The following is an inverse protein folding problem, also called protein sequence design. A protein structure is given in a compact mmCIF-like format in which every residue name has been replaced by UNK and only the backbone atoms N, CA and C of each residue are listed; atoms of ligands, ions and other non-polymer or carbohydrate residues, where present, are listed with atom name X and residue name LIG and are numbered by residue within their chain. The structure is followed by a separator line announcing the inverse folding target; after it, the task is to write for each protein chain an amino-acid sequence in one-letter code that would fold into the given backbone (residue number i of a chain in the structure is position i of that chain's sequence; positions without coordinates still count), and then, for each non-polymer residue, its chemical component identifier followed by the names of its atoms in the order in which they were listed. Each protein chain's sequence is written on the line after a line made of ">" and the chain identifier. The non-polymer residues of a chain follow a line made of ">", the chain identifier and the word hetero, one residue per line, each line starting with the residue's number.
data_IF_313176958260
#
_entry.id   IF_313176958260
#
_cell.length_a   1.000
_cell.length_b   1.000
_cell.length_c   1.000
_cell.angle_alpha   90.00
_cell.angle_beta   90.00
_cell.angle_gamma   90.00
#
_symmetry.space_group_name_H-M   'P 1'
#
loop_
_entity.id
_entity.type
_entity.pdbx_description
1 polymer ?
#
# COMPACT_ATOMS: atom_id res chain seq x y z
N UNK A 1 15.15 -5.99 -2.37
CA UNK A 1 14.39 -5.37 -3.67
C UNK A 1 14.88 -3.90 -3.93
N UNK A 2 14.98 -2.94 -2.62
CA UNK A 2 15.05 -2.07 -3.21
C UNK A 2 16.98 -1.70 -3.95
N UNK A 3 17.54 -2.67 -3.94
CA UNK A 3 18.66 -3.13 -4.72
C UNK A 3 18.31 -3.63 -6.02
N UNK A 4 16.78 -4.34 -6.12
CA UNK A 4 16.20 -4.87 -7.46
C UNK A 4 15.35 -3.70 -8.22
N UNK A 5 14.66 -2.96 -7.76
CA UNK A 5 13.94 -1.18 -7.72
C UNK A 5 14.81 -0.62 -8.48
N UNK A 6 16.60 -0.46 -7.98
CA UNK A 6 17.51 0.56 -8.51
C UNK A 6 17.75 -0.25 -9.64
N UNK A 7 18.14 -1.50 -9.43
CA UNK A 7 19.06 -2.30 -10.82
C UNK A 7 18.20 -2.22 -11.72
N UNK A 8 16.85 -2.45 -11.61
CA UNK A 8 15.79 -2.44 -12.46
C UNK A 8 15.00 -0.98 -13.28
N UNK A 9 15.61 0.31 -12.84
CA UNK A 9 15.03 1.66 -12.78
C UNK A 9 13.97 1.95 -12.87
N UNK A 10 13.22 1.02 -11.61
CA UNK A 10 11.53 1.00 -11.95
C UNK A 10 11.40 3.03 -11.71
N UNK A 11 10.52 3.34 -12.70
CA UNK A 11 10.15 4.47 -12.67
C UNK A 11 9.12 4.51 -11.50
N UNK A 12 9.21 5.54 -10.42
CA UNK A 12 8.46 5.30 -9.21
C UNK A 12 7.63 6.76 -8.87
N UNK A 13 8.24 7.60 -9.76
CA UNK A 13 6.89 9.09 -10.38
C UNK A 13 5.54 9.22 -10.57
N UNK A 14 5.26 8.01 -10.75
CA UNK A 14 3.90 7.47 -11.47
C UNK A 14 3.82 8.24 -13.06
N UNK A 15 4.65 8.83 -13.40
CA UNK A 15 4.70 9.17 -14.52
C UNK A 15 3.72 8.76 -15.68
N UNK A 16 3.21 8.45 -16.62
CA UNK A 16 2.41 7.56 -17.78
C UNK A 16 2.60 8.47 -19.27
N UNK A 17 3.44 7.69 -20.11
CA UNK A 17 3.73 8.22 -21.27
C UNK A 17 2.86 7.02 -22.22
N UNK A 18 1.40 7.68 -22.55
CA UNK A 18 0.44 6.44 -23.31
C UNK A 18 0.68 7.19 -24.89
N UNK A 19 0.85 6.19 -25.69
CA UNK A 19 0.75 6.41 -27.13
C UNK A 19 -0.08 5.81 -27.83
N UNK A 20 -1.25 6.67 -28.28
CA UNK A 20 -1.89 5.71 -29.20
C UNK A 20 -1.91 6.00 -31.04
N UNK A 21 -1.44 4.63 -31.20
CA UNK A 21 -1.19 4.56 -32.62
C UNK A 21 -2.52 3.66 -33.45
N UNK A 22 -3.04 4.56 -34.33
CA UNK A 22 -4.08 3.63 -35.00
C UNK A 22 -4.50 4.20 -36.50
N UNK A 23 -4.92 3.43 -37.38
CA UNK A 23 -5.34 4.42 -38.96
C UNK A 23 -6.50 4.30 -38.63
N UNK A 24 -7.67 3.58 -37.69
CA UNK A 24 -8.91 3.83 -37.64
C UNK A 24 -9.45 5.59 -37.24
N UNK A 25 -10.48 5.53 -37.77
CA UNK A 25 -10.82 7.51 -37.23
C UNK A 25 -11.61 7.28 -35.97
N UNK A 26 -11.22 7.77 -34.60
CA UNK A 26 -12.14 7.96 -33.24
C UNK A 26 -11.37 6.68 -32.22
N UNK A 27 -9.99 6.02 -32.86
CA UNK A 27 -9.56 4.61 -31.67
C UNK A 27 -8.28 5.75 -30.96
N UNK A 28 -8.20 7.26 -31.43
CA UNK A 28 -6.81 7.54 -30.32
C UNK A 28 -7.96 8.70 -30.19
N UNK A 29 -9.23 9.12 -29.92
CA UNK A 29 -9.94 10.21 -29.27
C UNK A 29 -9.58 10.58 -28.10
N UNK A 30 -8.94 11.44 -28.29
CA UNK A 30 -8.67 12.61 -26.55
C UNK A 30 -9.23 12.35 -25.27
N UNK A 31 -10.88 12.55 -25.78
CA UNK A 31 -11.58 12.79 -25.10
C UNK A 31 -12.48 11.31 -24.44
N UNK A 32 -11.91 10.90 -25.03
CA UNK A 32 -12.15 8.83 -24.59
C UNK A 32 -11.02 8.55 -24.14
N UNK A 33 -10.17 8.96 -24.50
CA UNK A 33 -9.14 8.35 -23.65
C UNK A 33 -8.36 9.10 -22.19
N UNK A 34 -8.97 10.13 -22.22
CA UNK A 34 -8.85 11.18 -20.51
C UNK A 34 -10.21 10.05 -20.09
N UNK A 35 -10.92 9.92 -20.10
CA UNK A 35 -12.36 9.17 -19.37
C UNK A 35 -11.57 7.69 -18.96
N UNK A 36 -11.10 7.13 -20.21
CA UNK A 36 -10.55 5.67 -19.78
C UNK A 36 -9.61 5.72 -18.45
N UNK A 37 -8.36 6.80 -18.23
CA UNK A 37 -7.27 7.05 -17.96
C UNK A 37 -7.90 7.48 -16.28
N UNK A 38 -9.26 8.25 -16.40
CA UNK A 38 -9.36 8.75 -15.29
C UNK A 38 -9.78 7.45 -14.73
N UNK A 39 -11.17 6.45 -15.50
CA UNK A 39 -11.60 5.61 -14.38
C UNK A 39 -10.56 3.84 -13.87
N UNK A 40 -9.24 4.64 -14.71
CA UNK A 40 -8.11 3.77 -14.27
C UNK A 40 -7.03 4.76 -13.06
N UNK A 41 -7.59 5.48 -12.50
CA UNK A 41 -6.82 6.35 -11.66
C UNK A 41 -5.97 6.93 -12.26
N UNK A 42 -5.08 6.68 -13.86
CA UNK A 42 -4.16 7.40 -14.15
C UNK A 42 -4.36 8.92 -14.14
N UNK A 43 -3.44 9.33 -12.99
CA UNK A 43 -3.68 10.71 -13.00
C UNK A 43 -2.82 11.45 -13.97
N UNK A 44 -1.28 11.12 -13.63
CA UNK A 44 -0.29 11.53 -13.91
C UNK A 44 0.28 11.44 -15.46
N UNK A 45 -0.22 12.03 -16.35
CA UNK A 45 -0.58 11.02 -17.62
C UNK A 45 -0.46 11.73 -18.56
N UNK A 46 0.62 11.60 -19.99
CA UNK A 46 0.99 12.34 -20.80
C UNK A 46 0.39 11.19 -22.13
N UNK A 47 -1.04 11.87 -22.19
CA UNK A 47 -1.29 10.81 -23.70
C UNK A 47 -0.72 11.56 -25.08
N UNK A 48 -0.43 10.92 -26.38
CA UNK A 48 0.21 10.94 -27.37
C UNK A 48 -0.56 10.54 -28.41
N UNK A 49 -0.80 11.86 -29.23
CA UNK A 49 -2.10 10.94 -30.31
C UNK A 49 -0.75 10.84 -31.52
N UNK A 50 -0.84 9.94 -32.09
CA UNK A 50 0.19 9.75 -32.99
C UNK A 50 -0.42 10.35 -34.67
N UNK A 51 -1.82 10.50 -34.74
CA UNK A 51 -2.40 10.20 -35.55
C UNK A 51 -2.59 11.92 -36.00
N UNK A 52 -2.58 12.87 -34.74
CA UNK A 52 -2.63 14.33 -34.68
C UNK A 52 -1.01 14.59 -34.67
N UNK A 53 0.50 14.48 -35.43
CA UNK A 53 1.10 14.39 -35.66
C UNK A 53 1.89 14.32 -34.16
N UNK A 54 2.06 13.32 -33.59
CA UNK A 54 2.65 13.07 -32.08
C UNK A 54 1.64 13.92 -31.12
N UNK A 55 0.90 15.02 -31.14
CA UNK A 55 0.46 15.91 -30.12
C UNK A 55 0.23 15.37 -28.61
N UNK A 56 0.99 15.87 -27.88
CA UNK A 56 0.73 15.51 -26.46
C UNK A 56 -0.75 15.92 -25.97
N UNK A 57 -1.29 15.13 -25.40
CA UNK A 57 -2.61 16.16 -24.11
C UNK A 57 -2.25 15.34 -22.58
N UNK A 58 -2.83 16.05 -21.45
CA UNK A 58 -3.02 15.91 -20.36
C UNK A 58 -4.53 16.02 -19.49
N UNK A 59 -4.85 16.17 -19.08
CA UNK A 59 -6.21 16.49 -18.51
C UNK A 59 -5.97 16.70 -16.95
N UNK A 60 -6.70 17.87 -16.23
CA UNK A 60 -6.78 17.68 -14.50
C UNK A 60 -8.25 17.69 -14.32
N UNK A 61 -8.50 17.04 -12.88
CA UNK A 61 -9.88 16.91 -12.24
C UNK A 61 -10.19 18.32 -12.34
N UNK A 62 -12.18 17.93 -12.41
CA UNK A 62 -12.69 19.09 -11.88
C UNK A 62 -13.77 19.20 -10.83
N UNK A 63 -14.86 19.80 -10.28
CA UNK A 63 -15.55 19.97 -9.28
C UNK A 63 -16.25 18.76 -9.70
N UNK A 64 -16.86 17.98 -8.74
CA UNK A 64 -17.65 16.91 -8.33
C UNK A 64 -16.62 15.36 -9.00
N UNK A 65 -15.32 15.29 -8.80
CA UNK A 65 -13.82 14.66 -8.71
C UNK A 65 -14.51 13.96 -10.29
N UNK A 66 -14.81 14.69 -11.03
CA UNK A 66 -14.79 14.38 -12.85
C UNK A 66 -13.45 14.80 -13.15
N UNK A 67 -12.90 13.97 -14.43
CA UNK A 67 -11.54 14.43 -15.35
C UNK A 67 -12.41 15.66 -16.29
N UNK A 68 -11.46 16.55 -15.94
CA UNK A 68 -11.99 17.43 -16.80
C UNK A 68 -11.54 17.46 -18.32
N UNK A 69 -11.50 18.43 -19.63
CA UNK A 69 -10.93 17.61 -20.69
C UNK A 69 -9.96 17.89 -20.85
N UNK A 70 -9.35 17.30 -22.35
CA UNK A 70 -8.14 17.22 -22.96
C UNK A 70 -7.74 18.39 -23.03
N UNK A 71 -6.10 18.74 -22.40
CA UNK A 71 -5.63 19.79 -22.50
C UNK A 71 -4.38 19.67 -22.97
N UNK A 72 -4.58 20.40 -24.51
CA UNK A 72 -3.33 20.06 -25.17
C UNK A 72 -2.05 20.45 -24.92
N UNK A 73 -1.35 20.00 -24.79
CA UNK A 73 0.58 20.24 -24.37
C UNK A 73 1.46 21.30 -25.27
N UNK A 74 1.42 22.59 -24.62
CA UNK A 74 2.25 23.40 -25.51
C UNK A 74 3.78 22.92 -25.67
N UNK A 75 4.89 23.06 -26.82
CA UNK A 75 5.74 22.82 -26.79
C UNK A 75 5.76 21.12 -26.80
N UNK A 76 5.08 19.87 -26.47
CA UNK A 76 5.26 18.27 -26.20
C UNK A 76 6.17 17.92 -27.32
N UNK A 77 6.40 18.55 -28.65
CA UNK A 77 7.36 18.41 -29.67
C UNK A 77 8.67 18.61 -29.42
N UNK A 78 9.07 19.73 -29.06
CA UNK A 78 10.29 20.04 -28.42
C UNK A 78 11.48 18.62 -27.09
N UNK A 79 10.16 17.89 -26.14
CA UNK A 79 10.62 17.03 -25.39
C UNK A 79 10.90 15.76 -26.67
N UNK A 80 9.87 15.35 -27.34
CA UNK A 80 10.09 14.34 -28.41
C UNK A 80 10.91 14.28 -29.47
N UNK A 81 11.48 15.69 -29.76
CA UNK A 81 12.49 15.73 -30.92
C UNK A 81 13.77 16.11 -30.32
N UNK A 82 13.90 16.42 -28.85
CA UNK A 82 15.24 17.35 -28.66
C UNK A 82 16.09 15.82 -27.69
N UNK A 83 15.18 14.84 -27.59
CA UNK A 83 15.38 13.12 -26.77
C UNK A 83 16.19 14.05 -24.82
N UNK A 84 15.35 15.09 -24.80
CA UNK A 84 15.90 15.57 -23.26
C UNK A 84 14.59 15.55 -22.69
N UNK A 85 14.77 15.25 -21.13
CA UNK A 85 13.88 14.90 -20.23
C UNK A 85 12.49 15.85 -19.89
N UNK A 86 11.87 15.29 -20.68
CA UNK A 86 10.20 15.44 -20.74
C UNK A 86 9.48 15.30 -19.30
N UNK A 87 10.17 15.57 -18.14
CA UNK A 87 9.57 15.69 -16.98
C UNK A 87 8.73 16.70 -16.61
N UNK A 88 9.37 17.96 -16.77
CA UNK A 88 8.66 18.81 -16.40
C UNK A 88 7.27 19.31 -17.89
N UNK A 89 6.79 18.59 -18.51
CA UNK A 89 5.46 18.80 -18.82
C UNK A 89 4.84 17.94 -18.28
N UNK A 90 4.70 17.40 -17.19
CA UNK A 90 4.22 16.94 -16.14
C UNK A 90 2.93 17.44 -15.88
N UNK A 91 1.91 18.18 -15.73
CA UNK A 91 1.52 19.56 -14.98
C UNK A 91 1.48 19.06 -13.74
N UNK A 92 1.58 19.56 -12.48
CA UNK A 92 1.75 19.19 -10.98
C UNK A 92 0.09 19.44 -10.93
N UNK A 93 -0.58 18.20 -10.80
CA UNK A 93 -1.82 17.78 -10.58
C UNK A 93 -2.34 18.08 -8.85
N UNK A 94 -3.62 17.33 -8.44
CA UNK A 94 -3.98 16.87 -7.13
C UNK A 94 -3.59 18.16 -5.61
N UNK A 95 -4.10 18.97 -6.40
CA UNK A 95 -3.67 19.96 -5.62
C UNK A 95 -5.05 20.35 -4.81
N UNK A 96 -6.40 20.25 -4.87
CA UNK A 96 -7.63 20.57 -4.16
C UNK A 96 -8.64 19.51 -4.79
N UNK A 97 -8.74 18.55 -3.48
CA UNK A 97 -9.93 17.64 -3.64
C UNK A 97 -11.27 18.09 -2.84
N UNK A 98 -11.50 19.30 -2.93
CA UNK A 98 -12.43 20.02 -2.19
C UNK A 98 -13.83 19.03 -2.27
N UNK A 99 -14.71 18.81 -1.38
CA UNK A 99 -15.95 17.98 -1.86
C UNK A 99 -15.41 16.64 -2.93
N UNK A 100 -14.02 16.27 -2.76
CA UNK A 100 -14.15 14.88 -2.83
C UNK A 100 -13.72 13.98 -2.00
N UNK A 101 -14.56 13.07 -1.77
CA UNK A 101 -14.43 11.75 -0.78
C UNK A 101 -13.07 10.98 -1.37
N UNK A 102 -12.06 10.96 -0.64
CA UNK A 102 -10.82 9.90 -0.73
C UNK A 102 -11.70 8.82 0.37
N UNK A 103 -11.87 7.26 -0.58
CA UNK A 103 -12.23 6.41 0.40
C UNK A 103 -10.93 5.38 0.65
N UNK A 104 -10.76 5.21 2.19
CA UNK A 104 -9.31 4.56 2.28
C UNK A 104 -9.62 3.61 3.17
N UNK A 105 -9.13 2.30 2.55
CA UNK A 105 -9.53 1.28 3.09
C UNK A 105 -7.94 1.29 4.38
N UNK A 106 -8.19 0.39 5.54
CA UNK A 106 -7.43 0.66 6.37
C UNK A 106 -7.35 -0.71 7.78
N UNK A 107 -7.23 -0.94 8.53
CA UNK A 107 -6.92 -1.82 9.98
C UNK A 107 -6.68 -1.20 10.95
N UNK A 108 -6.82 -1.65 11.67
CA UNK A 108 -5.86 -1.09 13.65
C UNK A 108 -5.05 -2.06 13.73
N UNK A 109 -3.83 -1.49 13.53
CA UNK A 109 -2.61 -2.14 13.76
C UNK A 109 -1.51 -0.83 14.84
N UNK A 110 -1.96 -1.48 16.31
CA UNK A 110 -1.55 -0.04 17.04
C UNK A 110 0.40 -0.26 17.17
N UNK A 111 1.68 0.90 17.32
CA UNK A 111 0.83 2.12 17.38
C UNK A 111 0.45 3.11 16.41
N UNK A 112 0.79 2.38 15.09
CA UNK A 112 0.67 3.18 13.45
C UNK A 112 -1.21 3.71 13.37
N UNK A 113 -2.04 2.51 13.68
CA UNK A 113 -3.28 2.71 13.06
C UNK A 113 -4.26 2.68 14.35
N UNK A 114 -5.16 3.59 14.73
CA UNK A 114 -5.95 3.28 16.11
C UNK A 114 -7.42 4.13 15.41
N UNK A 115 -8.17 3.24 15.28
CA UNK A 115 -9.73 4.04 14.92
C UNK A 115 -10.20 4.11 16.40
N UNK A 116 -10.48 5.58 16.54
CA UNK A 116 -11.62 5.67 17.61
C UNK A 116 -12.43 6.82 16.72
N UNK A 117 -14.00 5.93 16.93
CA UNK A 117 -14.97 6.17 15.85
C UNK A 117 -14.96 6.80 14.27
N UNK A 118 -14.04 6.27 13.88
CA UNK A 118 -14.09 6.73 12.25
C UNK A 118 -12.74 7.63 12.39
N UNK A 119 -12.18 7.99 13.23
CA UNK A 119 -10.65 9.13 13.25
C UNK A 119 -9.98 8.11 13.41
N UNK A 120 -8.73 8.06 12.12
CA UNK A 120 -7.63 7.85 12.22
C UNK A 120 -6.24 8.36 13.49
N UNK A 121 -6.17 7.38 14.37
CA UNK A 121 -4.77 8.36 14.49
C UNK A 121 -3.64 7.17 14.57
N UNK A 122 -2.47 7.54 15.46
CA UNK A 122 -1.13 6.88 15.35
C UNK A 122 -0.17 7.35 14.16
N UNK A 123 0.80 7.04 14.31
CA UNK A 123 2.05 7.46 13.61
C UNK A 123 1.55 7.19 12.23
N UNK A 124 0.58 6.52 11.12
CA UNK A 124 -0.15 6.33 9.98
C UNK A 124 -1.26 7.04 9.67
N UNK A 125 -1.92 6.65 11.25
CA UNK A 125 -3.17 7.76 11.34
C UNK A 125 -3.04 9.33 11.29
N UNK A 126 -2.23 9.40 11.70
CA UNK A 126 -1.78 11.60 11.98
C UNK A 126 -1.35 11.41 10.47
N UNK A 127 -0.37 10.52 9.90
CA UNK A 127 -0.03 11.01 8.23
C UNK A 127 -1.01 11.19 7.38
N UNK A 128 -1.68 10.37 7.60
CA UNK A 128 -3.03 9.92 6.51
C UNK A 128 -3.80 11.70 6.86
N UNK A 129 -4.35 11.93 7.98
CA UNK A 129 -5.44 13.11 8.06
C UNK A 129 -4.28 14.12 7.54
N UNK A 130 -3.37 13.92 7.61
CA UNK A 130 -2.11 15.10 7.34
C UNK A 130 -2.09 15.73 5.29
N UNK A 131 -2.18 14.17 4.78
CA UNK A 131 -2.40 14.05 3.64
C UNK A 131 -3.82 14.27 3.11
N UNK A 132 -4.99 13.93 3.73
CA UNK A 132 -6.33 14.48 3.10
C UNK A 132 -6.73 15.64 3.43
N UNK A 133 -5.70 16.91 4.71
CA UNK A 133 -6.01 18.07 5.00
C UNK A 133 -5.14 18.45 3.70
N UNK A 134 -3.79 18.09 3.61
CA UNK A 134 -3.03 19.05 2.80
C UNK A 134 -3.79 18.28 1.13
N UNK A 135 -3.88 17.41 0.81
CA UNK A 135 -5.00 17.33 -0.45
C UNK A 135 -6.52 18.41 0.16
N UNK A 136 -6.97 18.90 0.64
CA UNK A 136 -7.91 19.26 1.08
C UNK A 136 -9.33 18.34 0.55
N UNK A 137 -9.27 16.94 1.01
CA UNK A 137 -9.97 15.95 0.37
C UNK A 137 -11.21 15.66 1.65
N UNK A 138 -12.02 15.11 1.42
CA UNK A 138 -13.12 14.39 2.42
C UNK A 138 -12.48 12.92 2.60
N UNK A 139 -12.28 13.03 4.09
CA UNK A 139 -11.48 11.29 4.81
C UNK A 139 -12.69 10.50 4.54
N UNK A 140 -13.27 9.67 3.63
CA UNK A 140 -13.94 8.36 3.79
C UNK A 140 -13.21 7.34 4.86
N UNK A 141 -13.91 6.55 5.48
CA UNK A 141 -12.92 5.63 6.32
C UNK A 141 -13.52 3.77 6.13
N UNK A 142 -12.87 3.19 5.91
CA UNK A 142 -13.54 1.37 5.84
C UNK A 142 -12.40 0.84 6.15
N UNK A 143 -13.19 -0.40 6.88
CA UNK A 143 -12.09 -1.91 6.87
C UNK A 143 -12.33 -2.43 6.05
N UNK A 144 -11.21 -3.52 5.68
CA UNK A 144 -11.41 -4.47 4.82
C UNK A 144 -12.66 -4.90 4.80
N UNK A 145 -13.54 -4.96 3.07
CA UNK A 145 -14.57 -5.18 3.06
C UNK A 145 -14.79 -6.96 3.22
N UNK A 146 -14.11 -7.96 2.94
CA UNK A 146 -12.93 -9.07 3.22
C UNK A 146 -12.29 -9.42 3.30
N UNK A 147 -11.81 -10.05 4.75
CA UNK A 147 -11.00 -10.54 5.24
C UNK A 147 -10.35 -9.85 6.29
N UNK A 148 -8.80 -9.53 6.93
CA UNK A 148 -8.76 -8.45 7.43
C UNK A 148 -7.01 -8.02 7.09
N UNK A 149 -6.42 -7.19 7.62
CA UNK A 149 -5.29 -6.69 7.64
C UNK A 149 -4.45 -6.20 6.09
N UNK A 150 -3.70 -6.34 5.93
CA UNK A 150 -3.34 -5.87 4.50
C UNK A 150 -3.68 -6.78 3.71
N UNK A 151 -3.84 -7.83 3.42
CA UNK A 151 -4.33 -8.98 2.00
C UNK A 151 -3.62 -9.77 1.80
N UNK A 152 -4.00 -10.41 1.20
CA UNK A 152 -3.37 -12.03 0.45
C UNK A 152 -4.29 -13.19 -0.20
N UNK A 153 -4.09 -13.70 -1.43
CA UNK A 153 -5.29 -14.71 -1.60
C UNK A 153 -5.31 -15.35 -0.29
N UNK A 154 -6.97 -15.64 -0.59
CA UNK A 154 -7.89 -16.73 -0.15
C UNK A 154 -7.34 -17.90 -0.56
N UNK A 155 -7.89 -18.78 -0.48
CA UNK A 155 -7.72 -20.15 -0.80
C UNK A 155 -8.91 -20.33 -1.89
N UNK A 156 -9.20 -19.42 -2.55
CA UNK A 156 -9.98 -19.61 -3.53
C UNK A 156 -9.18 -19.05 -4.98
N UNK A 157 -8.16 -18.19 -3.97
CA UNK A 157 -7.50 -17.29 -5.52
C UNK A 157 -7.99 -15.66 -5.16
N UNK A 158 -8.66 -15.59 -4.35
CA UNK A 158 -9.59 -14.09 -4.33
C UNK A 158 -8.28 -12.86 -3.76
N UNK A 159 -8.05 -11.97 -3.94
CA UNK A 159 -8.04 -10.85 -2.96
C UNK A 159 -8.16 -10.42 -1.31
N UNK A 160 -7.57 -10.94 -0.70
CA UNK A 160 -8.35 -10.30 1.09
C UNK A 160 -7.92 -8.93 1.23
N UNK A 161 -8.20 -8.31 2.52
CA UNK A 161 -7.84 -7.43 3.13
C UNK A 161 -8.15 -6.06 2.58
N UNK A 162 -7.36 -5.30 3.09
CA UNK A 162 -6.70 -3.43 2.41
C UNK A 162 -6.82 -3.63 0.86
N UNK A 163 -5.43 -4.39 0.43
CA UNK A 163 -5.18 -5.08 -0.86
C UNK A 163 -6.26 -5.29 -1.79
N UNK A 164 -7.20 -6.26 -1.24
CA UNK A 164 -7.95 -6.64 -1.88
C UNK A 164 -9.16 -5.74 -2.57
N UNK A 165 -9.55 -4.66 -1.33
CA UNK A 165 -10.32 -3.54 -1.61
C UNK A 165 -10.11 -2.54 -2.77
N UNK A 166 -8.48 -2.36 -2.76
CA UNK A 166 -7.93 -1.64 -4.38
C UNK A 166 -7.78 -2.25 -5.39
N UNK A 167 -7.83 -3.77 -5.15
CA UNK A 167 -7.67 -4.66 -6.19
C UNK A 167 -9.16 -4.61 -7.23
N UNK A 168 -10.34 -4.55 -6.07
CA UNK A 168 -11.71 -4.56 -6.57
C UNK A 168 -12.26 -3.57 -6.82
N UNK A 169 -11.55 -2.43 -6.61
CA UNK A 169 -12.25 -0.80 -6.93
C UNK A 169 -12.70 -0.48 -5.70
N UNK A 170 -13.07 -1.27 -4.17
CA UNK A 170 -13.35 -0.97 -3.39
C UNK A 170 -12.75 0.08 -2.35
N UNK A 171 -11.88 0.75 -2.97
CA UNK A 171 -11.26 2.36 -2.18
C UNK A 171 -10.52 2.51 -2.84
N UNK A 172 -9.97 3.52 -3.07
CA UNK A 172 -9.08 4.61 -3.50
C UNK A 172 -7.14 4.65 -3.03
N UNK A 173 -7.42 4.27 -2.03
CA UNK A 173 -6.31 4.09 -0.82
C UNK A 173 -6.16 3.24 -0.06
N UNK A 174 -4.78 2.47 0.09
CA UNK A 174 -4.90 2.17 1.37
C UNK A 174 -3.62 2.57 1.98
N UNK A 175 -3.14 2.85 3.61
CA UNK A 175 -2.84 3.17 4.26
C UNK A 175 -3.23 2.30 6.21
N UNK A 176 -1.59 2.00 6.06
CA UNK A 176 -1.10 1.53 7.68
C UNK A 176 0.54 0.88 7.35
N UNK A 177 0.60 0.62 8.51
CA UNK A 177 2.43 -0.22 8.67
C UNK A 177 2.33 -1.42 7.90
N UNK A 178 2.56 -1.64 6.56
CA UNK A 178 2.94 -2.78 5.90
C UNK A 178 4.41 -3.16 5.66
N UNK A 179 3.68 -4.88 5.88
CA UNK A 179 4.68 -6.03 5.51
C UNK A 179 5.64 -5.88 3.51
N UNK A 180 6.18 -5.83 3.72
CA UNK A 180 6.54 -5.86 1.80
C UNK A 180 6.77 -7.04 1.26
N UNK A 181 6.04 -8.14 0.93
CA UNK A 181 5.94 -9.26 0.29
C UNK A 181 6.62 -8.79 -1.21
N UNK A 182 6.76 -10.04 -1.43
CA UNK A 182 6.99 -10.43 -2.94
C UNK A 182 5.64 -10.57 -4.28
N UNK A 183 4.90 -11.17 -3.66
CA UNK A 183 3.44 -10.68 -4.50
C UNK A 183 2.62 -9.63 -4.30
N UNK A 184 2.80 -8.65 -3.20
CA UNK A 184 2.51 -7.51 -2.88
C UNK A 184 3.14 -6.36 -3.75
N UNK A 185 4.77 -6.58 -3.72
CA UNK A 185 5.33 -6.03 -4.42
C UNK A 185 5.10 -4.98 -5.88
N UNK A 186 4.79 -6.30 -6.80
CA UNK A 186 3.60 -5.81 -8.16
C UNK A 186 2.49 -5.07 -7.90
N UNK A 187 1.74 -4.84 -6.56
CA UNK A 187 0.43 -4.19 -6.71
C UNK A 187 0.64 -3.06 -5.95
N UNK A 188 1.96 -2.88 -5.53
CA UNK A 188 2.77 -1.49 -3.70
C UNK A 188 3.60 -0.57 -4.76
N UNK A 189 3.20 0.23 -5.19
CA UNK A 189 3.98 1.48 -5.62
C UNK A 189 3.95 2.87 -4.54
N UNK A 190 5.19 2.51 -3.38
CA UNK A 190 5.27 3.44 -2.50
C UNK A 190 5.17 3.85 -1.07
N UNK A 191 6.16 2.88 -0.43
CA UNK A 191 6.45 4.01 0.30
C UNK A 191 8.06 3.22 1.07
N UNK A 192 8.70 2.63 0.35
CA UNK A 192 9.88 1.39 0.61
C UNK A 192 10.90 2.62 1.26
N UNK A 193 11.06 3.62 1.32
CA UNK A 193 12.19 4.47 1.66
C UNK A 193 11.88 4.77 3.22
N UNK A 194 11.01 4.96 3.74
CA UNK A 194 10.55 5.80 4.86
C UNK A 194 10.34 4.28 6.22
N UNK A 195 10.49 3.53 5.90
CA UNK A 195 10.12 2.48 6.78
C UNK A 195 11.53 1.51 7.19
N UNK A 196 12.93 2.09 6.81
CA UNK A 196 13.80 0.97 7.38
C UNK A 196 13.86 1.29 8.91
N UNK A 197 14.23 0.48 9.13
CA UNK A 197 14.42 -0.13 10.58
C UNK A 197 15.00 -1.33 11.02
N UNK A 198 16.17 -1.89 11.23
CA UNK A 198 16.66 -3.02 11.56
C UNK A 198 16.65 -3.12 13.44
N UNK A 199 15.75 -3.80 13.67
CA UNK A 199 15.31 -3.90 15.18
C UNK A 199 15.63 -5.87 15.39
N UNK A 200 16.46 -6.18 16.02
CA UNK A 200 16.67 -7.72 16.68
C UNK A 200 17.05 -7.38 18.24
N UNK A 201 15.56 -7.95 19.06
CA UNK A 201 15.61 -8.41 20.23
C UNK A 201 15.45 -9.85 20.41
N UNK A 202 16.38 -10.14 21.27
CA UNK A 202 16.46 -11.86 21.30
C UNK A 202 15.57 -12.51 23.51
N UNK A 203 15.29 -13.35 22.99
CA UNK A 203 15.46 -14.38 24.24
C UNK A 203 15.06 -15.43 23.59
N UNK A 204 14.61 -15.57 22.27
CA UNK A 204 14.97 -17.05 21.05
C UNK A 204 15.73 -16.72 20.01
N UNK A 205 16.71 -17.50 19.51
CA UNK A 205 17.50 -17.32 18.96
C UNK A 205 17.02 -17.42 17.56
N UNK A 206 16.19 -18.07 16.61
CA UNK A 206 15.24 -18.62 15.33
C UNK A 206 13.67 -19.77 16.10
N UNK A 207 13.27 -19.77 15.04
CA UNK A 207 11.74 -19.88 14.82
C UNK A 207 11.89 -21.61 15.12
N UNK A 208 12.92 -22.36 14.75
CA UNK A 208 13.63 -23.60 14.91
C UNK A 208 12.91 -24.28 16.49
N UNK A 209 13.96 -23.13 17.20
CA UNK A 209 13.62 -22.93 18.67
C UNK A 209 12.56 -23.47 19.06
N UNK A 210 11.35 -22.48 18.66
CA UNK A 210 10.23 -22.54 18.88
C UNK A 210 9.35 -23.26 18.61
N UNK A 211 9.48 -24.31 17.05
CA UNK A 211 9.58 -25.06 16.98
C UNK A 211 9.75 -26.55 17.56
N UNK A 212 10.81 -26.50 18.29
CA UNK A 212 11.63 -27.97 18.58
C UNK A 212 10.93 -28.31 20.39
N UNK A 213 10.72 -26.93 20.82
CA UNK A 213 9.93 -26.61 22.16
C UNK A 213 8.06 -26.54 22.13
N UNK A 214 7.75 -26.96 20.88
CA UNK A 214 6.48 -27.28 20.60
C UNK A 214 5.26 -26.30 21.45
N UNK A 215 6.10 -25.01 20.79
CA UNK A 215 5.46 -23.68 20.82
C UNK A 215 4.32 -23.42 19.20
N UNK A 216 3.13 -23.12 19.77
CA UNK A 216 2.40 -22.84 18.53
C UNK A 216 2.73 -21.59 17.82
N UNK A 217 2.92 -20.35 16.17
CA UNK A 217 3.45 -20.27 16.30
C UNK A 217 2.08 -19.46 14.80
N UNK A 218 2.53 -17.68 14.60
CA UNK A 218 1.46 -17.43 13.91
C UNK A 218 0.92 -16.05 13.59
N UNK A 219 0.39 -15.67 13.12
CA UNK A 219 0.15 -14.30 13.02
C UNK A 219 -0.66 -13.99 11.75
N UNK A 220 -0.82 -12.65 11.04
CA UNK A 220 -1.81 -12.32 9.83
C UNK A 220 -1.58 -13.41 8.64
N UNK A 221 -2.14 -13.67 7.70
CA UNK A 221 -2.41 -14.70 6.97
C UNK A 221 -0.88 -13.84 5.59
N UNK A 222 -0.92 -12.70 5.93
CA UNK A 222 -0.02 -11.83 4.83
C UNK A 222 1.39 -12.15 5.44
N UNK A 223 1.64 -12.87 6.09
CA UNK A 223 3.00 -12.98 6.97
C UNK A 223 3.53 -14.10 6.29
N UNK A 224 2.35 -14.88 6.61
CA UNK A 224 2.75 -16.37 6.68
C UNK A 224 3.24 -16.49 5.11
N UNK A 225 2.96 -15.71 3.68
CA UNK A 225 3.58 -15.66 2.61
C UNK A 225 5.50 -15.47 2.53
N UNK A 226 5.38 -14.76 4.03
CA UNK A 226 6.96 -14.67 4.12
C UNK A 226 7.83 -16.19 3.87
N UNK A 227 7.17 -17.15 4.40
CA UNK A 227 7.91 -18.43 4.46
C UNK A 227 7.48 -19.05 3.54
N UNK A 228 7.15 -19.00 2.31
CA UNK A 228 6.61 -20.13 1.37
C UNK A 228 7.65 -20.72 1.03
N UNK A 229 8.80 -20.59 1.18
CA UNK A 229 9.79 -21.47 0.70
C UNK A 229 10.69 -22.32 2.31
N UNK A 230 9.83 -21.99 3.43
CA UNK A 230 10.13 -22.83 4.75
C UNK A 230 8.68 -23.57 4.92
N UNK A 231 8.41 -25.10 4.34
CA UNK A 231 7.11 -25.88 4.40
C UNK A 231 6.79 -25.90 6.12
N UNK A 232 7.99 -26.07 7.11
CA UNK A 232 8.12 -26.27 8.29
C UNK A 232 7.32 -24.75 9.14
N UNK A 233 7.52 -24.12 8.68
CA UNK A 233 6.47 -22.82 9.09
C UNK A 233 5.36 -22.40 8.67
N UNK A 234 5.39 -22.67 6.85
CA UNK A 234 4.16 -22.16 6.32
C UNK A 234 3.22 -23.47 6.53
N UNK A 235 3.25 -24.46 6.44
CA UNK A 235 2.16 -24.88 6.90
C UNK A 235 1.90 -25.52 8.10
N UNK A 236 2.35 -25.14 9.18
CA UNK A 236 2.12 -25.01 10.75
C UNK A 236 1.79 -23.87 11.42
N UNK A 237 1.53 -22.46 10.20
CA UNK A 237 1.03 -21.42 10.82
C UNK A 237 -0.21 -20.96 10.81
N UNK A 238 -0.69 -20.52 12.47
CA UNK A 238 -1.60 -20.26 12.82
C UNK A 238 -1.81 -19.14 12.60
N UNK A 239 -3.61 -18.82 11.55
CA UNK A 239 -4.17 -17.38 11.78
C UNK A 239 -4.30 -16.68 12.84
N UNK A 240 -3.97 -15.63 12.66
CA UNK A 240 -4.35 -14.61 13.54
C UNK A 240 -5.15 -13.26 13.21
N UNK A 241 -6.14 -12.97 13.43
CA UNK A 241 -6.69 -11.63 12.95
C UNK A 241 -6.07 -10.54 13.96
N UNK A 242 -5.81 -8.79 13.47
CA UNK A 242 -5.57 -8.13 13.69
C UNK A 242 -5.76 -7.46 14.66
N UNK A 243 -7.26 -8.12 15.12
CA UNK A 243 -8.01 -7.12 16.34
C UNK A 243 -8.05 -8.26 17.46
N UNK A 244 -7.18 -9.13 17.29
CA UNK A 244 -6.95 -10.10 18.58
C UNK A 244 -5.36 -9.98 19.17
N UNK A 245 -4.56 -8.67 18.15
CA UNK A 245 -3.67 -9.06 18.68
C UNK A 245 -2.84 -8.21 20.41
N UNK A 246 -4.19 -7.72 20.54
CA UNK A 246 -3.87 -6.93 21.96
C UNK A 246 -4.32 -8.40 23.12
N UNK A 247 -5.27 -8.57 22.64
CA UNK A 247 -6.03 -9.98 23.55
C UNK A 247 -4.56 -11.43 23.52
N UNK A 248 -4.17 -11.68 22.60
CA UNK A 248 -2.80 -12.53 22.51
C UNK A 248 -1.55 -11.94 23.15
N UNK A 249 -1.48 -10.73 22.59
CA UNK A 249 -0.05 -10.23 23.56
C UNK A 249 -0.22 -10.15 25.22
N UNK A 250 -1.72 -10.10 25.69
CA UNK A 250 -1.93 -10.11 27.42
C UNK A 250 -1.69 -11.35 27.67
N UNK A 251 -2.51 -12.36 26.82
CA UNK A 251 -2.43 -13.82 27.25
C UNK A 251 -0.95 -14.54 27.14
N UNK A 252 0.07 -14.13 25.76
CA UNK A 252 1.26 -13.98 26.39
C UNK A 252 2.38 -13.48 27.85
N UNK A 253 1.66 -12.65 28.02
CA UNK A 253 2.22 -12.12 29.24
C UNK A 253 1.67 -12.77 30.53
N UNK A 254 0.76 -13.91 30.59
CA UNK A 254 0.35 -14.33 31.62
C UNK A 254 1.14 -16.08 31.14
N UNK A 255 1.77 -16.29 30.32
CA UNK A 255 2.70 -17.82 30.05
C UNK A 255 2.04 -18.15 29.16
N UNK A 256 1.46 -17.95 28.45
CA UNK A 256 0.54 -18.89 26.59
C UNK A 256 1.77 -19.18 26.03
N UNK A 257 1.95 -20.40 25.95
CA UNK A 257 2.87 -20.87 25.01
C UNK A 257 2.51 -21.18 23.16
N UNK A 258 3.28 -19.41 23.04
CA UNK A 258 2.33 -19.11 22.03
C UNK A 258 3.49 -18.18 21.02
N UNK A 259 3.88 -17.88 19.41
CA UNK A 259 5.08 -17.07 18.96
C UNK A 259 4.08 -16.27 17.85
N UNK A 260 3.84 -14.99 18.72
CA UNK A 260 3.21 -14.77 17.28
C UNK A 260 4.17 -13.41 16.85
N UNK A 261 3.91 -13.71 15.60
CA UNK A 261 4.74 -12.91 14.50
C UNK A 261 4.04 -11.96 14.33
N UNK A 262 4.86 -10.69 14.69
CA UNK A 262 4.24 -9.30 14.08
C UNK A 262 5.31 -8.40 13.77
N UNK A 263 5.31 -6.68 14.02
CA UNK A 263 6.32 -5.75 13.89
C UNK A 263 6.97 -5.27 14.94
N UNK A 264 7.58 -5.00 15.21
CA UNK A 264 8.65 -4.83 16.45
C UNK A 264 8.07 -3.78 17.31
N UNK A 265 7.59 -2.44 16.57
CA UNK A 265 7.24 -1.60 16.91
C UNK A 265 5.77 -1.73 17.84
N UNK A 266 5.08 -2.38 17.34
CA UNK A 266 3.65 -2.70 17.97
C UNK A 266 4.24 -3.60 19.33
N UNK A 267 5.20 -4.08 19.39
CA UNK A 267 5.90 -5.17 20.35
C UNK A 267 5.96 -4.16 21.54
N UNK A 268 6.97 -3.36 21.09
CA UNK A 268 7.74 -2.29 21.98
C UNK A 268 6.95 -1.47 22.35
N UNK A 269 5.91 -1.08 22.15
CA UNK A 269 4.55 -0.28 22.18
C UNK A 269 3.47 -0.84 23.52
N UNK A 270 3.68 -2.52 23.28
CA UNK A 270 2.81 -3.19 24.58
C UNK A 270 3.60 -2.91 25.31
N UNK A 271 4.75 -3.54 25.34
CA UNK A 271 5.74 -3.65 26.46
C UNK A 271 5.87 -2.39 27.16
N UNK A 272 6.16 -0.72 26.63
CA UNK A 272 6.03 0.19 27.18
C UNK A 272 4.50 0.70 28.23
N UNK A 273 3.85 -0.24 27.70
CA UNK A 273 2.32 0.33 28.70
C UNK A 273 2.82 -0.15 29.72
N UNK A 274 2.82 0.60 31.19
CA UNK A 274 3.32 0.41 32.36
C UNK A 274 2.50 -0.91 33.50
N UNK A 275 3.68 -1.53 34.07
CA UNK A 275 3.48 -3.01 34.50
C UNK A 275 3.31 -4.40 33.87
N UNK A 276 4.00 -4.41 32.94
CA UNK A 276 3.61 -5.12 31.83
C UNK A 276 4.80 -6.51 32.03
N UNK A 277 4.84 -8.00 32.05
CA UNK A 277 6.19 -8.38 32.58
C UNK A 277 6.45 -8.43 31.00
N UNK A 278 7.47 -8.96 30.93
CA UNK A 278 9.05 -9.16 29.31
C UNK A 278 7.42 -10.27 28.68
N UNK A 279 7.16 -9.78 27.74
CA UNK A 279 6.67 -11.17 26.59
C UNK A 279 7.83 -11.61 26.04
N UNK A 280 7.58 -13.42 26.54
CA UNK A 280 8.64 -14.10 25.94
C UNK A 280 8.79 -14.06 24.56
N UNK A 281 7.77 -13.93 23.93
CA UNK A 281 7.83 -14.63 22.82
C UNK A 281 7.35 -13.88 21.18
N UNK A 282 8.05 -13.20 20.69
CA UNK A 282 7.75 -12.29 19.45
C UNK A 282 8.74 -12.91 18.23
N UNK A 283 8.31 -13.25 16.86
CA UNK A 283 9.13 -13.31 16.04
C UNK A 283 9.29 -11.42 15.15
N UNK A 284 9.86 -11.23 14.71
CA UNK A 284 10.34 -9.96 14.25
C UNK A 284 10.41 -10.36 12.55
N UNK A 285 9.46 -9.73 11.81
CA UNK A 285 9.90 -9.43 10.47
C UNK A 285 11.20 -8.76 10.20
N UNK A 286 12.12 -9.57 9.35
CA UNK A 286 13.42 -8.56 8.86
C UNK A 286 12.89 -7.70 7.84
N UNK A 287 12.78 -6.82 8.32
CA UNK A 287 12.72 -5.15 6.85
C UNK A 287 13.96 -5.30 6.38
N UNK A 288 13.69 -5.17 4.86
CA UNK A 288 14.55 -5.09 3.80
C UNK A 288 14.84 -4.21 3.96
#
# INVERSE_FOLDING_TARGET
>A
MLQWIEKYNFDNTGNFLIICQSDERYQCDENEAVKILWGFRVVNVIFVNLSHHGTGYSYNFEENCKPGPPIKLENWGTCFQSGKNCYDYFPMKLQNFHECPILVSTFIQQPYMVLNNGVPSGADGDLLRILIEALNATLVLKTPWKGDGWGNLDENGSWVGSLGDLYYNLADFSMTSASITETRTFYQVHLINSLKTDVYMSNFVTIKDAIREEYDFGGGLALRDYYVEQPEIFDNWKDVNSTDYLNIMNNLTKGTKFVLAMNVASTKYFIKKKNRKKITYIFFQKQL
#
